data_IF_623198725238
#
_entry.id   IF_623198725238
#
_cell.length_a   1.000
_cell.length_b   1.000
_cell.length_c   1.000
_cell.angle_alpha   90.00
_cell.angle_beta   90.00
_cell.angle_gamma   90.00
#
_symmetry.space_group_name_H-M   'P 1'
#
loop_
_entity.id
_entity.type
_entity.pdbx_description
1 polymer ?
#
# COMPACT_ATOMS: atom_id res chain seq x y z
N UNK A 1 -15.29 24.53 0.73
CA UNK A 1 -16.28 25.09 1.55
C UNK A 1 -17.26 25.11 0.28
N UNK A 2 -17.35 25.70 -0.80
CA UNK A 2 -18.38 25.27 -1.93
C UNK A 2 -18.99 24.28 -1.94
N UNK A 3 -18.13 23.19 -1.76
CA UNK A 3 -18.72 21.58 -1.77
C UNK A 3 -18.96 21.24 -0.86
N UNK A 4 -19.49 21.92 0.35
CA UNK A 4 -19.73 21.77 2.11
C UNK A 4 -19.16 20.95 2.76
N UNK A 5 -17.75 20.96 2.60
CA UNK A 5 -17.12 20.55 3.32
C UNK A 5 -16.36 21.63 4.37
N UNK A 6 -16.71 21.24 5.41
CA UNK A 6 -16.26 22.86 7.03
C UNK A 6 -15.23 23.00 6.83
N UNK A 7 -14.60 24.05 7.08
CA UNK A 7 -13.48 24.92 6.80
C UNK A 7 -12.41 23.71 8.14
N UNK A 8 -13.24 23.89 9.00
CA UNK A 8 -11.84 22.80 10.14
C UNK A 8 -11.59 21.27 9.34
N UNK A 9 -11.89 21.06 8.05
CA UNK A 9 -11.67 19.94 7.95
C UNK A 9 -10.76 20.05 6.51
N UNK A 10 -10.58 21.21 6.38
CA UNK A 10 -9.33 21.46 5.39
C UNK A 10 -8.24 21.83 6.38
N UNK A 11 -7.11 21.16 5.73
CA UNK A 11 -5.91 21.12 6.19
C UNK A 11 -4.76 21.64 5.71
N UNK A 12 -3.96 22.50 6.07
CA UNK A 12 -2.62 22.91 5.13
C UNK A 12 -1.38 22.50 5.20
N UNK A 13 -1.15 21.48 4.81
CA UNK A 13 -0.09 21.28 5.52
C UNK A 13 1.15 21.46 4.58
N UNK A 14 2.52 20.94 5.36
CA UNK A 14 4.05 21.72 4.37
C UNK A 14 3.96 20.75 2.60
N UNK A 15 5.21 21.09 2.44
CA UNK A 15 5.68 20.68 1.33
C UNK A 15 5.83 18.90 1.36
N UNK A 16 6.29 18.47 3.05
CA UNK A 16 6.66 17.33 3.50
C UNK A 16 5.45 16.20 3.30
N UNK A 17 4.11 16.74 3.41
CA UNK A 17 3.12 16.48 3.42
C UNK A 17 2.15 16.69 1.87
N UNK A 18 2.18 17.70 1.14
CA UNK A 18 1.56 18.44 -0.11
C UNK A 18 2.33 18.36 -1.23
N UNK A 19 3.32 17.25 -1.40
CA UNK A 19 4.29 17.33 -2.82
C UNK A 19 4.04 15.84 -3.34
N UNK A 20 4.08 15.78 -4.37
CA UNK A 20 4.64 14.01 -4.87
C UNK A 20 5.44 14.56 -5.61
N UNK A 21 6.14 13.40 -5.83
CA UNK A 21 7.28 13.18 -6.95
C UNK A 21 7.90 12.08 -6.85
N UNK A 22 7.98 11.23 -8.18
CA UNK A 22 7.77 9.56 -8.33
C UNK A 22 9.30 9.25 -8.77
N UNK A 23 10.10 10.32 -8.68
CA UNK A 23 11.58 9.55 -9.10
C UNK A 23 12.36 10.34 -8.50
N UNK A 24 12.97 10.19 -9.59
CA UNK A 24 14.80 11.73 -9.32
C UNK A 24 14.64 12.90 -10.14
N UNK A 25 13.90 12.38 -11.53
CA UNK A 25 13.90 13.16 -13.08
C UNK A 25 12.74 13.12 -13.73
N UNK A 26 11.49 13.39 -12.98
CA UNK A 26 10.08 13.50 -13.51
C UNK A 26 9.33 14.30 -13.22
N UNK A 27 8.12 14.87 -13.79
CA UNK A 27 7.08 15.75 -13.44
C UNK A 27 6.80 15.72 -12.12
N UNK A 28 6.45 16.73 -11.47
CA UNK A 28 6.13 16.46 -10.70
C UNK A 28 4.98 18.50 -9.59
N UNK A 29 4.55 17.79 -8.95
CA UNK A 29 3.77 19.18 -8.03
C UNK A 29 3.33 18.81 -6.69
N UNK A 30 2.63 19.85 -6.22
CA UNK A 30 1.80 20.26 -4.59
C UNK A 30 0.90 18.87 -5.53
N UNK A 31 0.36 18.39 -4.25
CA UNK A 31 -0.92 17.74 -3.95
C UNK A 31 -2.34 17.95 -3.23
N UNK A 32 -3.51 17.24 -3.15
CA UNK A 32 -4.25 17.57 -2.00
C UNK A 32 -4.72 15.95 -2.17
N UNK A 33 -4.73 15.98 -0.93
CA UNK A 33 -5.55 14.68 -0.59
C UNK A 33 -7.06 14.26 0.34
N UNK A 34 -7.27 13.32 -0.16
CA UNK A 34 -8.70 13.50 0.92
C UNK A 34 -8.39 12.31 1.50
N UNK A 35 -8.84 12.25 2.89
CA UNK A 35 -8.83 11.27 4.23
C UNK A 35 -10.10 10.69 4.65
N UNK A 36 -10.50 10.30 5.20
CA UNK A 36 -11.40 9.64 6.12
C UNK A 36 -11.02 9.62 7.36
N UNK A 37 -12.10 10.16 8.52
CA UNK A 37 -11.94 10.48 9.61
C UNK A 37 -12.74 8.92 10.27
N UNK A 38 -11.68 8.07 10.90
CA UNK A 38 -12.25 6.51 11.13
C UNK A 38 -12.64 6.67 12.51
N UNK A 39 -12.87 7.76 13.19
CA UNK A 39 -13.77 7.83 14.62
C UNK A 39 -12.80 7.33 16.18
N UNK A 40 -11.79 7.01 15.64
CA UNK A 40 -10.08 6.88 16.50
C UNK A 40 -9.87 7.91 17.59
N UNK A 41 -9.68 7.24 18.64
CA UNK A 41 -9.53 8.12 19.57
C UNK A 41 -7.72 9.44 19.17
N UNK A 42 -8.37 10.66 19.42
CA UNK A 42 -6.57 11.60 18.36
C UNK A 42 -5.70 10.56 19.25
N UNK A 43 -4.33 10.59 18.78
CA UNK A 43 -2.95 10.00 19.46
C UNK A 43 -2.65 11.38 20.22
N UNK A 44 -2.94 12.56 19.95
CA UNK A 44 -2.27 13.82 21.16
C UNK A 44 -3.38 15.33 20.53
N UNK A 45 -3.64 16.69 21.33
CA UNK A 45 -4.05 17.31 21.05
C UNK A 45 -3.69 17.87 19.44
N UNK A 46 -3.92 18.18 18.93
CA UNK A 46 -4.08 19.01 17.45
C UNK A 46 -3.76 17.48 16.26
N UNK A 47 -4.56 16.07 16.69
CA UNK A 47 -3.72 14.97 16.21
C UNK A 47 -4.70 15.84 14.65
N UNK A 48 -4.10 15.84 13.62
CA UNK A 48 -4.63 15.61 11.90
C UNK A 48 -4.21 14.61 11.18
N UNK A 49 -4.58 14.94 9.88
CA UNK A 49 -3.88 13.88 8.55
C UNK A 49 -2.41 13.70 8.68
N UNK A 50 -1.66 14.58 9.12
CA UNK A 50 -0.25 14.43 8.84
C UNK A 50 0.29 13.35 10.18
N UNK A 51 -0.72 12.73 10.69
CA UNK A 51 -0.25 12.18 12.26
C UNK A 51 -0.30 10.15 11.48
N UNK A 52 0.86 9.70 11.30
CA UNK A 52 0.80 7.64 11.81
C UNK A 52 -0.20 7.54 12.10
N UNK A 53 -1.12 7.72 13.33
CA UNK A 53 -1.65 7.19 14.37
C UNK A 53 -2.97 6.05 13.69
N UNK A 54 -3.12 6.25 12.37
CA UNK A 54 -4.12 5.64 11.69
C UNK A 54 -5.58 5.82 11.78
N UNK A 55 -6.37 7.33 12.75
CA UNK A 55 -7.31 8.14 12.74
C UNK A 55 -7.60 8.31 11.09
N UNK A 56 -6.97 9.17 10.64
CA UNK A 56 -7.00 9.30 9.62
C UNK A 56 -6.43 8.66 8.30
N UNK A 57 -7.56 7.95 7.10
CA UNK A 57 -7.05 7.09 6.43
C UNK A 57 -7.07 7.60 4.52
N UNK A 58 -6.22 8.36 4.43
CA UNK A 58 -5.66 8.70 2.78
C UNK A 58 -6.65 7.46 1.94
N UNK A 59 -7.77 8.13 0.80
CA UNK A 59 -8.25 7.48 0.29
C UNK A 59 -8.15 7.69 -1.22
N UNK A 60 -7.53 9.44 -1.38
CA UNK A 60 -7.93 9.57 -2.52
C UNK A 60 -6.56 10.79 -2.86
N UNK A 61 -5.41 10.87 -4.01
CA UNK A 61 -4.78 12.06 -3.90
C UNK A 61 -5.15 12.67 -5.40
N UNK A 62 -4.82 14.02 -5.61
CA UNK A 62 -5.12 14.71 -6.68
C UNK A 62 -3.67 15.58 -6.90
N UNK A 63 -2.62 15.32 -8.08
CA UNK A 63 -1.44 15.93 -7.67
C UNK A 63 -1.45 16.81 -9.03
N UNK A 64 -1.41 17.77 -8.58
CA UNK A 64 -1.59 19.38 -9.61
C UNK A 64 0.28 19.48 -10.27
N UNK A 65 0.30 18.41 -11.52
CA UNK A 65 1.89 18.38 -11.90
C UNK A 65 1.99 19.85 -12.89
N UNK A 66 2.69 20.78 -12.30
CA UNK A 66 3.19 22.27 -12.52
C UNK A 66 4.85 21.77 -12.77
N UNK A 67 5.57 21.16 -12.21
CA UNK A 67 6.95 21.15 -11.97
C UNK A 67 7.49 20.08 -12.44
N UNK A 68 8.56 20.38 -13.45
CA UNK A 68 9.66 19.34 -13.54
C UNK A 68 10.90 19.29 -13.15
N UNK A 69 11.15 18.27 -11.98
CA UNK A 69 12.55 18.02 -11.51
C UNK A 69 13.48 17.27 -12.25
N UNK A 70 14.87 18.16 -13.02
CA UNK A 70 15.69 17.48 -13.92
C UNK A 70 16.74 16.66 -12.59
N UNK A 71 17.86 16.30 -13.56
CA UNK A 71 18.82 15.00 -12.63
C UNK A 71 20.07 15.92 -11.59
N UNK A 72 19.87 17.33 -11.77
CA UNK A 72 20.31 18.09 -10.88
C UNK A 72 19.62 18.46 -9.79
N UNK A 73 18.09 18.07 -9.58
CA UNK A 73 17.85 18.46 -8.59
C UNK A 73 16.97 19.95 -8.86
N UNK A 74 17.05 20.57 -10.44
CA UNK A 74 16.56 21.98 -10.17
C UNK A 74 14.63 21.37 -10.63
N UNK A 75 14.22 22.53 -10.70
CA UNK A 75 12.31 22.72 -10.66
C UNK A 75 12.12 23.63 -11.66
N UNK A 76 11.55 23.10 -12.54
CA UNK A 76 11.07 23.93 -13.92
C UNK A 76 10.17 24.02 -14.15
N UNK A 77 9.19 24.91 -14.61
CA UNK A 77 7.28 25.12 -14.87
C UNK A 77 7.38 24.45 -16.10
N UNK A 78 6.51 23.30 -15.71
CA UNK A 78 5.97 22.48 -17.39
C UNK A 78 4.94 23.49 -18.65
N UNK A 79 5.23 23.44 -19.58
CA UNK A 79 4.87 24.17 -20.47
C UNK A 79 3.02 23.59 -20.53
N UNK A 80 2.47 22.34 -20.75
CA UNK A 80 1.65 22.18 -20.13
C UNK A 80 1.25 21.55 -18.80
N UNK A 81 -0.08 21.85 -17.87
CA UNK A 81 -0.31 21.69 -16.39
C UNK A 81 -1.13 20.07 -16.84
N UNK A 82 -0.98 19.75 -15.66
CA UNK A 82 -1.93 18.15 -15.36
C UNK A 82 -2.51 18.36 -14.36
N UNK A 83 -3.53 17.68 -14.61
CA UNK A 83 -3.88 16.98 -12.59
C UNK A 83 -4.03 15.26 -13.00
N UNK A 84 -2.83 15.47 -12.07
CA UNK A 84 -2.96 13.34 -11.71
C UNK A 84 -3.66 12.75 -11.17
N UNK A 85 -4.16 11.93 -10.87
CA UNK A 85 -5.23 11.16 -9.40
C UNK A 85 -4.97 10.25 -9.18
N UNK A 86 -4.70 9.77 -8.07
CA UNK A 86 -4.71 7.96 -7.50
C UNK A 86 -5.71 8.22 -6.48
N UNK A 87 -6.18 6.49 -6.20
CA UNK A 87 -7.13 6.21 -5.55
C UNK A 87 -6.64 4.68 -5.10
N UNK A 88 -6.58 4.75 -3.61
CA UNK A 88 -6.43 3.41 -2.82
C UNK A 88 -7.31 1.96 -2.82
N UNK A 89 -7.26 1.50 -3.91
CA UNK A 89 -8.76 0.69 -4.02
C UNK A 89 -8.84 0.03 -2.87
N UNK A 90 -7.84 -0.89 -2.31
CA UNK A 90 -8.46 -1.64 -0.98
C UNK A 90 -8.78 -0.51 0.53
N UNK A 91 -7.82 0.72 -0.09
CA UNK A 91 -8.47 1.78 1.05
C UNK A 91 -10.07 1.98 0.97
N UNK A 92 -10.31 2.33 -0.29
CA UNK A 92 -11.81 2.34 -0.44
C UNK A 92 -12.70 1.05 -0.03
N UNK A 93 -12.36 0.09 -0.81
CA UNK A 93 -12.85 -1.18 -0.48
C UNK A 93 -13.01 -1.23 1.05
N UNK A 94 -12.32 -0.94 1.73
CA UNK A 94 -12.15 -1.15 3.55
C UNK A 94 -13.43 -0.28 3.86
N UNK A 95 -12.98 0.72 3.50
CA UNK A 95 -14.07 2.11 4.05
C UNK A 95 -15.79 2.23 3.73
N UNK A 96 -15.74 1.16 2.18
CA UNK A 96 -17.28 0.99 1.54
C UNK A 96 -17.65 -0.18 2.43
N UNK A 97 -17.10 -1.11 2.73
CA UNK A 97 -17.65 -2.08 3.51
C UNK A 97 -17.30 -2.27 4.76
N UNK A 98 -17.09 -1.53 5.59
CA UNK A 98 -17.31 -1.24 6.99
C UNK A 98 -16.16 -1.98 7.44
N UNK A 99 -14.75 -1.71 6.97
CA UNK A 99 -13.96 -3.20 7.73
C UNK A 99 -12.50 -2.35 8.58
N UNK A 100 -12.22 -2.55 9.55
CA UNK A 100 -11.53 -2.24 9.98
C UNK A 100 -9.70 -1.96 9.48
N UNK A 101 -9.51 -2.90 8.57
CA UNK A 101 -8.54 -3.12 8.01
C UNK A 101 -8.37 -3.37 6.45
N UNK A 102 -7.58 -3.17 5.28
CA UNK A 102 -7.47 -3.18 3.85
C UNK A 102 -7.05 -5.17 4.14
N UNK A 103 -6.82 -5.45 5.18
CA UNK A 103 -6.62 -7.45 4.77
C UNK A 103 -7.89 -7.81 5.21
N UNK A 104 -8.96 -7.20 5.56
CA UNK A 104 -10.49 -7.65 5.39
C UNK A 104 -11.15 -7.69 4.14
N UNK A 105 -10.69 -7.40 3.38
CA UNK A 105 -11.01 -6.97 1.90
C UNK A 105 -10.45 -8.37 0.84
N UNK A 106 -11.43 -8.40 -0.19
CA UNK A 106 -11.28 -9.44 -0.87
C UNK A 106 -10.02 -9.75 -1.57
N UNK A 107 -9.09 -8.43 -1.86
CA UNK A 107 -7.65 -9.06 -2.34
C UNK A 107 -7.01 -10.52 -1.37
N UNK A 108 -7.37 -10.06 0.03
CA UNK A 108 -6.59 -11.02 0.79
C UNK A 108 -7.03 -12.17 1.24
N UNK A 109 -8.53 -12.71 1.11
CA UNK A 109 -9.48 -13.31 1.61
C UNK A 109 -8.55 -15.05 1.38
N UNK A 110 -7.88 -15.49 0.54
CA UNK A 110 -7.57 -16.72 -0.56
C UNK A 110 -6.51 -16.80 0.20
N UNK A 111 -5.57 -15.87 0.44
CA UNK A 111 -4.26 -15.93 0.84
C UNK A 111 -4.15 -15.70 2.39
N UNK A 112 -4.79 -15.51 3.10
CA UNK A 112 -5.35 -15.25 4.88
C UNK A 112 -5.81 -16.92 5.17
N UNK A 113 -6.97 -17.62 4.42
CA UNK A 113 -7.27 -18.45 4.92
C UNK A 113 -6.38 -19.73 4.03
N UNK A 114 -5.21 -20.04 3.03
CA UNK A 114 -4.11 -20.66 3.08
C UNK A 114 -3.08 -20.75 3.98
N UNK A 115 -3.07 -19.11 4.91
CA UNK A 115 -2.18 -19.19 5.71
C UNK A 115 -2.81 -19.76 7.26
N UNK A 116 -4.26 -19.64 7.35
CA UNK A 116 -4.88 -19.89 8.51
C UNK A 116 -5.00 -22.09 8.38
N UNK A 117 -5.58 -22.30 7.17
CA UNK A 117 -5.56 -23.72 7.04
C UNK A 117 -3.75 -24.33 7.42
N UNK A 118 -2.62 -24.05 6.84
CA UNK A 118 -1.46 -24.10 6.97
C UNK A 118 -0.89 -24.64 7.61
N UNK A 119 -1.84 -23.41 9.39
CA UNK A 119 -0.82 -23.34 10.22
C UNK A 119 -1.83 -23.83 11.71
N UNK A 120 -2.78 -23.80 11.21
CA UNK A 120 -4.46 -23.94 12.55
C UNK A 120 -4.05 -22.61 13.10
N UNK A 121 -3.60 -21.33 12.61
CA UNK A 121 -3.69 -19.99 13.81
C UNK A 121 -4.96 -19.51 13.10
N UNK A 122 -5.32 -18.51 13.80
CA UNK A 122 -6.82 -17.63 12.82
C UNK A 122 -5.92 -15.88 13.52
N UNK A 123 -6.36 -15.26 12.32
CA UNK A 123 -6.17 -13.95 11.70
C UNK A 123 -7.18 -13.52 12.80
N UNK A 124 -6.51 -12.25 13.65
CA UNK A 124 -7.07 -12.09 14.81
C UNK A 124 -6.65 -12.12 15.80
N UNK A 125 -6.25 -13.56 16.31
CA UNK A 125 -6.38 -14.34 17.51
C UNK A 125 -5.32 -13.73 18.49
N UNK A 126 -3.77 -12.74 18.00
CA UNK A 126 -3.26 -11.94 19.23
C UNK A 126 -2.53 -11.03 18.23
N UNK A 127 -2.49 -10.12 18.86
CA UNK A 127 -1.57 -8.87 17.89
C UNK A 127 0.03 -9.08 17.13
N UNK A 128 0.33 -10.44 17.83
CA UNK A 128 1.72 -10.96 17.42
C UNK A 128 1.51 -11.07 15.69
N UNK A 129 0.38 -12.49 15.98
CA UNK A 129 -0.20 -13.58 15.28
C UNK A 129 -0.45 -12.75 13.87
N UNK A 130 -1.52 -11.55 14.40
CA UNK A 130 -1.98 -10.53 13.35
C UNK A 130 -1.04 -9.78 12.23
N UNK A 131 -0.07 -8.94 13.16
CA UNK A 131 1.23 -8.65 12.60
C UNK A 131 1.64 -9.85 11.40
N UNK A 132 2.16 -10.98 11.88
CA UNK A 132 3.12 -11.89 11.30
C UNK A 132 2.18 -12.40 9.70
N UNK A 133 0.76 -12.24 10.16
CA UNK A 133 -0.21 -12.22 8.55
C UNK A 133 -0.14 -11.36 8.45
N UNK A 134 -0.32 -9.99 8.29
CA UNK A 134 -0.39 -8.75 7.57
C UNK A 134 0.91 -8.61 6.80
N UNK A 135 2.13 -9.16 7.53
CA UNK A 135 2.97 -9.50 6.51
C UNK A 135 3.12 -10.43 5.14
N UNK A 136 3.07 -11.41 5.72
CA UNK A 136 3.01 -12.47 4.82
C UNK A 136 2.14 -11.85 3.57
N UNK A 137 0.91 -11.74 3.72
CA UNK A 137 -0.30 -11.33 2.80
C UNK A 137 0.51 -10.15 1.98
N UNK A 138 1.01 -9.07 2.60
CA UNK A 138 1.30 -7.94 1.68
C UNK A 138 2.56 -8.10 1.29
N UNK A 139 3.80 -8.81 1.46
CA UNK A 139 5.13 -9.36 0.92
C UNK A 139 4.75 -10.38 -0.26
N UNK A 140 4.01 -11.31 0.05
CA UNK A 140 3.96 -12.16 -0.79
C UNK A 140 3.54 -12.23 -2.31
N UNK A 141 2.35 -10.92 -1.60
CA UNK A 141 1.06 -10.67 -2.86
C UNK A 141 1.93 -9.70 -3.88
N UNK A 142 3.16 -8.74 -3.03
CA UNK A 142 3.75 -7.62 -4.13
C UNK A 142 4.72 -8.51 -4.29
N UNK A 143 5.55 -9.78 -3.85
CA UNK A 143 5.98 -10.23 -4.47
C UNK A 143 5.73 -10.98 -5.65
N UNK A 144 4.86 -11.64 -5.75
CA UNK A 144 4.28 -12.48 -6.95
C UNK A 144 3.91 -11.41 -7.92
N UNK A 145 3.17 -10.19 -8.00
CA UNK A 145 3.47 -9.19 -8.61
C UNK A 145 4.61 -8.42 -9.33
N UNK A 146 5.59 -8.84 -8.57
CA UNK A 146 7.00 -8.04 -8.97
C UNK A 146 7.98 -9.46 -9.84
N UNK A 147 7.64 -10.59 -9.38
CA UNK A 147 7.94 -11.73 -10.37
C UNK A 147 7.44 -11.94 -11.27
N UNK A 148 6.17 -11.92 -11.55
CA UNK A 148 5.11 -12.32 -12.75
C UNK A 148 5.26 -10.76 -13.65
N UNK A 149 5.30 -9.94 -13.09
CA UNK A 149 5.27 -8.90 -14.34
C UNK A 149 6.05 -9.21 -15.63
N UNK A 150 5.60 -8.64 -16.84
CA UNK A 150 6.44 -8.62 -17.98
C UNK A 150 7.90 -8.67 -17.57
N UNK A 151 8.89 -8.05 -17.65
CA UNK A 151 9.45 -7.36 -17.11
C UNK A 151 10.12 -7.97 -15.90
N UNK A 152 9.55 -8.49 -15.62
CA UNK A 152 10.03 -9.63 -13.86
C UNK A 152 11.31 -9.57 -13.11
N UNK A 153 10.90 -8.93 -12.33
CA UNK A 153 12.47 -9.05 -11.23
C UNK A 153 12.13 -9.61 -10.42
N UNK A 154 13.76 -9.97 -10.58
CA UNK A 154 14.69 -11.69 -10.44
C UNK A 154 15.09 -11.13 -8.43
N UNK A 155 15.11 -11.58 -6.79
CA UNK A 155 15.35 -11.20 -6.16
C UNK A 155 17.30 -11.31 -6.31
N UNK A 156 17.66 -9.81 -6.13
CA UNK A 156 19.32 -10.41 -6.36
C UNK A 156 20.12 -8.88 -4.87
N UNK A 157 21.16 -9.00 -4.77
CA UNK A 157 21.50 -7.84 -3.91
C UNK A 157 21.52 -6.49 -4.32
N UNK A 158 21.39 -5.71 -5.42
CA UNK A 158 21.11 -4.14 -5.97
C UNK A 158 19.88 -4.41 -6.21
N UNK A 159 19.14 -2.93 -6.40
CA UNK A 159 18.09 -2.11 -7.29
C UNK A 159 16.89 -2.90 -6.73
N UNK A 160 15.88 -2.82 -7.84
CA UNK A 160 14.13 -3.56 -7.18
C UNK A 160 14.47 -4.48 -6.51
N UNK A 161 15.53 -6.00 -7.23
CA UNK A 161 15.71 -7.20 -7.01
C UNK A 161 15.99 -7.41 -5.41
N UNK A 162 17.05 -6.34 -4.83
CA UNK A 162 17.39 -6.23 -3.36
C UNK A 162 16.14 -5.90 -2.44
N UNK A 163 15.16 -5.05 -3.14
CA UNK A 163 13.81 -4.83 -2.26
C UNK A 163 13.04 -6.26 -2.22
N UNK A 164 12.84 -6.62 -3.56
CA UNK A 164 11.89 -7.93 -3.48
C UNK A 164 12.75 -9.07 -2.75
N UNK A 165 14.19 -8.93 -2.59
CA UNK A 165 14.49 -10.22 -1.90
C UNK A 165 14.42 -9.67 -0.37
N UNK A 166 14.33 -8.87 0.07
CA UNK A 166 14.25 -8.39 1.88
C UNK A 166 12.54 -8.78 1.93
N UNK A 167 11.61 -8.23 1.10
CA UNK A 167 9.89 -8.63 1.02
C UNK A 167 10.02 -9.73 1.40
N UNK A 168 10.51 -10.78 0.74
CA UNK A 168 10.73 -12.61 0.35
C UNK A 168 11.25 -12.73 1.90
N UNK A 169 12.07 -12.39 2.48
CA UNK A 169 13.12 -13.12 3.76
C UNK A 169 12.47 -12.69 4.69
N UNK A 170 11.86 -11.29 4.61
CA UNK A 170 10.69 -10.99 5.89
C UNK A 170 9.69 -11.64 5.84
N UNK A 171 8.69 -12.25 4.58
CA UNK A 171 7.80 -12.79 4.60
C UNK A 171 7.93 -14.38 5.25
N UNK A 172 8.85 -15.10 5.12
CA UNK A 172 10.07 -16.04 5.23
C UNK A 172 9.79 -15.93 7.09
N UNK A 173 10.26 -15.01 7.05
CA UNK A 173 10.83 -14.84 8.87
C UNK A 173 9.71 -14.61 9.65
N UNK A 174 8.53 -14.22 9.18
CA UNK A 174 7.16 -14.30 10.21
C UNK A 174 6.72 -15.73 9.78
N UNK A 175 6.48 -15.97 8.61
CA UNK A 175 6.12 -17.72 8.33
C UNK A 175 6.93 -18.29 8.81
N UNK A 176 8.24 -18.81 9.38
CA UNK A 176 8.20 -19.32 10.87
C UNK A 176 8.04 -19.10 11.94
N UNK A 177 7.71 -17.72 12.38
CA UNK A 177 6.48 -17.39 13.81
C UNK A 177 5.05 -17.98 13.58
N UNK A 178 4.88 -18.06 13.07
CA UNK A 178 3.79 -18.75 12.65
C UNK A 178 3.33 -20.28 12.54
N UNK A 179 4.56 -20.64 12.59
CA UNK A 179 4.57 -22.40 12.15
C UNK A 179 4.59 -22.60 10.89
N UNK A 180 4.91 -21.76 9.55
CA UNK A 180 4.58 -21.97 8.15
C UNK A 180 5.42 -23.17 7.82
N UNK A 181 5.06 -24.53 7.49
CA UNK A 181 6.16 -25.29 6.59
C UNK A 181 6.78 -24.58 5.29
N UNK A 182 7.95 -25.30 5.15
CA UNK A 182 8.85 -25.24 4.34
C UNK A 182 8.53 -25.81 2.89
N UNK A 183 8.68 -23.92 1.90
CA UNK A 183 8.03 -24.24 0.53
C UNK A 183 6.35 -23.49 0.74
N UNK A 184 5.73 -23.15 1.75
CA UNK A 184 4.35 -22.55 2.18
C UNK A 184 4.16 -20.99 1.46
N UNK A 185 5.27 -20.36 1.19
CA UNK A 185 5.32 -19.32 0.23
C UNK A 185 4.28 -18.93 -1.00
N UNK A 186 5.26 -20.30 -1.71
CA UNK A 186 4.81 -20.27 -2.76
C UNK A 186 3.42 -21.09 -3.25
N UNK A 187 2.83 -21.72 -2.30
CA UNK A 187 1.13 -21.81 -1.79
C UNK A 187 0.49 -21.27 -1.86
N UNK A 188 0.94 -19.80 -0.76
CA UNK A 188 0.37 -18.94 -0.42
C UNK A 188 0.07 -17.85 -1.78
N UNK A 189 1.05 -17.61 -2.79
CA UNK A 189 1.67 -17.15 -4.17
C UNK A 189 0.50 -17.32 -5.00
N UNK A 190 0.38 -18.77 -5.06
CA UNK A 190 -0.62 -19.25 -5.98
C UNK A 190 -1.68 -19.18 -5.80
N UNK A 191 -2.40 -18.77 -4.92
CA UNK A 191 -3.65 -18.19 -4.31
C UNK A 191 -4.19 -16.73 -5.24
N UNK A 192 -2.63 -16.06 -5.06
CA UNK A 192 -2.55 -14.53 -6.03
C UNK A 192 -2.79 -14.87 -7.24
N UNK A 193 -2.19 -15.82 -7.35
CA UNK A 193 -1.91 -16.10 -9.37
C UNK A 193 -3.68 -16.58 -9.37
N UNK A 194 -4.29 -17.60 -8.46
CA UNK A 194 -5.57 -17.67 -8.91
C UNK A 194 -6.31 -16.72 -9.18
N UNK A 195 -6.41 -16.14 -8.38
CA UNK A 195 -7.07 -14.65 -8.19
C UNK A 195 -7.32 -13.61 -9.01
N UNK A 196 -5.73 -13.55 -9.70
CA UNK A 196 -5.82 -12.23 -10.87
C UNK A 196 -5.64 -12.85 -12.28
N UNK A 197 -5.51 -13.89 -12.42
CA UNK A 197 -4.88 -14.53 -13.67
C UNK A 197 -5.51 -14.30 -14.69
N UNK A 198 -6.98 -13.69 -14.17
CA UNK A 198 -8.17 -13.45 -15.58
C UNK A 198 -7.64 -12.06 -16.08
N UNK A 199 -7.50 -10.78 -14.93
CA UNK A 199 -7.01 -9.70 -15.05
C UNK A 199 -5.38 -9.30 -16.05
N UNK A 200 -4.51 -10.39 -15.17
CA UNK A 200 -3.25 -9.99 -15.40
C UNK A 200 -2.57 -11.66 -15.62
N UNK A 201 -2.58 -11.56 -17.33
CA UNK A 201 -2.09 -13.34 -17.97
C UNK A 201 -1.09 -13.06 -17.56
N UNK A 202 0.01 -12.61 -17.08
CA UNK A 202 1.69 -11.92 -16.92
C UNK A 202 1.87 -12.59 -15.41
N UNK A 203 1.06 -12.81 -15.11
CA UNK A 203 1.07 -13.85 -13.38
C UNK A 203 0.96 -15.17 -13.94
N UNK A 204 1.03 -16.33 -14.55
CA UNK A 204 0.65 -17.27 -14.65
C UNK A 204 1.73 -18.14 -14.37
#
# INVERSE_FOLDING_TARGET
>A
EECGIPKEKIFYLPKKNNWWIAGTTVPCGPDTEMFIDRGFSPCHDGCDPSCDCGKYLEIWNNVFMEFFKDENGHYSKLKQKNVDTGMGLERVLCISNGYETVYETDPFTGAKAKIEELTGKKYGESPEITKAFRIILDHVRTATFLIGDQKGIVPSNVDQGYVLRRLIRRAVRFGRTLGLPEGSLAKIAATYVEKYKNAYEEIK
#
